data_IF_100183635906
#
_entry.id   IF_100183635906
#
_cell.length_a   1.000
_cell.length_b   1.000
_cell.length_c   1.000
_cell.angle_alpha   90.00
_cell.angle_beta   90.00
_cell.angle_gamma   90.00
#
_symmetry.space_group_name_H-M   'P 1'
#
loop_
_entity.id
_entity.type
_entity.pdbx_description
1 polymer ?
#
# COMPACT_ATOMS: atom_id res chain seq x y z
N UNK A 1 -22.16 10.60 -2.48
CA UNK A 1 -21.65 9.27 -2.88
C UNK A 1 -20.15 9.78 -2.87
N UNK A 2 -20.01 10.98 -2.91
CA UNK A 2 -18.44 12.06 -2.63
C UNK A 2 -18.53 11.78 -1.00
N UNK A 3 -19.09 12.31 -0.52
CA UNK A 3 -19.34 12.63 1.05
C UNK A 3 -18.78 11.69 1.65
N UNK A 4 -19.40 10.07 0.97
CA UNK A 4 -19.32 9.21 1.93
C UNK A 4 -18.00 8.72 1.59
N UNK A 5 -17.44 8.46 0.61
CA UNK A 5 -15.85 8.47 0.06
C UNK A 5 -14.76 8.99 1.08
N UNK A 6 -15.18 10.50 0.91
CA UNK A 6 -14.64 11.47 2.12
C UNK A 6 -14.20 11.10 3.50
N UNK A 7 -15.80 10.84 4.05
CA UNK A 7 -15.94 10.17 5.52
C UNK A 7 -15.16 9.12 5.66
N UNK A 8 -15.14 7.57 4.72
CA UNK A 8 -14.50 6.66 4.67
C UNK A 8 -12.88 7.19 4.82
N UNK A 9 -12.20 7.77 4.03
CA UNK A 9 -10.75 8.06 3.72
C UNK A 9 -10.09 9.28 5.17
N UNK A 10 -11.16 10.07 6.10
CA UNK A 10 -11.20 10.33 6.76
C UNK A 10 -10.77 9.59 8.26
N UNK A 11 -11.71 8.06 8.14
CA UNK A 11 -11.69 7.45 9.55
C UNK A 11 -10.26 6.67 8.91
N UNK A 12 -9.97 6.37 7.88
CA UNK A 12 -9.19 4.99 6.97
C UNK A 12 -7.85 6.05 7.91
N UNK A 13 -7.47 7.51 7.41
CA UNK A 13 -6.43 8.30 7.76
C UNK A 13 -5.95 8.10 9.65
N UNK A 14 -7.36 8.04 10.19
CA UNK A 14 -7.02 7.63 11.74
C UNK A 14 -7.02 6.83 11.97
N UNK A 15 -7.44 5.55 11.05
CA UNK A 15 -7.11 4.47 12.32
C UNK A 15 -6.35 3.11 11.58
N UNK A 16 -5.47 3.64 10.21
CA UNK A 16 -4.77 2.98 9.56
C UNK A 16 -3.30 3.32 9.66
N UNK A 17 -2.26 2.53 10.24
CA UNK A 17 -1.17 2.57 10.52
C UNK A 17 -0.51 2.63 8.93
N UNK A 18 -0.28 4.56 8.55
CA UNK A 18 0.37 4.05 7.46
C UNK A 18 1.94 4.14 7.32
N UNK A 19 2.92 3.83 8.39
CA UNK A 19 4.28 3.63 8.81
C UNK A 19 4.19 2.07 8.05
N UNK A 20 3.21 1.18 7.95
CA UNK A 20 3.01 -0.17 7.60
C UNK A 20 2.54 -0.28 6.15
N UNK A 21 3.44 -0.96 4.82
CA UNK A 21 3.10 -1.27 3.49
C UNK A 21 1.44 -1.10 3.09
N UNK A 22 1.28 -2.22 3.83
CA UNK A 22 -0.13 -2.54 3.46
C UNK A 22 -1.36 -1.53 3.71
N UNK A 23 -0.78 -0.72 5.16
CA UNK A 23 -1.90 0.22 5.55
C UNK A 23 -1.81 1.28 4.54
N UNK A 24 -0.12 1.90 3.70
CA UNK A 24 -0.09 3.00 2.93
C UNK A 24 -0.67 2.12 1.31
N UNK A 25 -1.10 1.12 1.43
CA UNK A 25 -1.37 0.74 0.10
C UNK A 25 -3.24 1.17 -0.03
N UNK A 26 -3.98 0.76 1.66
CA UNK A 26 -5.16 0.79 1.61
C UNK A 26 -5.28 2.52 1.55
N UNK A 27 -5.19 3.53 2.20
CA UNK A 27 -4.83 4.94 2.15
C UNK A 27 -5.17 5.06 1.13
N UNK A 28 -4.16 4.90 -0.13
CA UNK A 28 -3.59 5.75 -1.44
C UNK A 28 -4.73 4.74 -2.36
N UNK A 29 -5.48 3.86 -2.16
CA UNK A 29 -6.51 3.58 -3.39
C UNK A 29 -7.65 4.09 -2.72
N UNK A 30 -7.77 4.74 -1.78
CA UNK A 30 -8.82 5.58 -1.07
C UNK A 30 -8.66 6.97 -1.57
N UNK A 31 -7.57 7.15 -1.74
CA UNK A 31 -7.07 8.78 -2.28
C UNK A 31 -7.16 8.65 -3.50
N UNK A 32 -6.76 7.34 -4.57
CA UNK A 32 -6.90 7.60 -6.16
C UNK A 32 -8.45 7.55 -6.38
N UNK A 33 -9.83 6.51 -5.35
CA UNK A 33 -10.71 6.59 -5.81
C UNK A 33 -11.70 7.79 -5.49
N UNK A 34 -11.12 8.56 -4.53
CA UNK A 34 -11.59 9.79 -4.22
C UNK A 34 -10.90 10.82 -5.48
N UNK A 35 -10.08 11.39 -5.89
CA UNK A 35 -9.79 12.04 -7.09
C UNK A 35 -10.60 11.49 -8.46
N UNK A 36 -10.58 10.21 -8.48
CA UNK A 36 -11.57 9.69 -10.07
C UNK A 36 -12.97 9.86 -9.43
N UNK A 37 -13.60 9.57 -8.52
CA UNK A 37 -15.14 10.21 -8.49
C UNK A 37 -14.90 11.98 -8.47
N UNK A 38 -14.10 12.68 -8.22
CA UNK A 38 -13.99 13.96 -8.05
C UNK A 38 -13.91 14.48 -9.87
N UNK A 39 -13.07 13.50 -10.28
CA UNK A 39 -12.87 13.87 -12.15
C UNK A 39 -14.65 13.50 -12.86
N UNK A 40 -15.05 12.87 -11.99
CA UNK A 40 -16.43 12.09 -12.98
C UNK A 40 -17.15 13.13 -12.66
N UNK A 41 -17.08 14.19 -12.22
CA UNK A 41 -18.23 15.32 -12.22
C UNK A 41 -18.34 16.26 -13.52
N UNK A 42 -19.12 16.68 -13.83
CA UNK A 42 -19.78 17.12 -15.23
C UNK A 42 -18.85 18.48 -15.47
N UNK A 43 -18.57 18.13 -16.89
CA UNK A 43 -17.24 19.37 -17.19
C UNK A 43 -18.31 21.09 -16.94
N UNK A 44 -19.19 20.90 -17.00
CA UNK A 44 -19.67 22.58 -16.74
C UNK A 44 -19.45 23.16 -15.12
N UNK A 45 -18.89 21.66 -14.03
CA UNK A 45 -18.39 21.98 -12.93
C UNK A 45 -17.43 22.00 -12.81
N UNK A 46 -16.12 22.01 -14.07
CA UNK A 46 -14.54 22.03 -13.47
C UNK A 46 -13.87 22.34 -15.18
N UNK A 47 -13.21 22.88 -14.32
CA UNK A 47 -11.78 23.10 -15.44
C UNK A 47 -11.29 22.30 -16.10
N UNK A 48 -10.72 21.66 -17.48
CA UNK A 48 -9.97 20.91 -18.35
C UNK A 48 -8.71 20.54 -17.20
N UNK A 49 -7.96 21.97 -16.56
CA UNK A 49 -7.07 21.85 -16.20
C UNK A 49 -7.06 21.05 -14.79
N UNK A 50 -8.43 21.12 -14.10
CA UNK A 50 -8.62 20.58 -12.95
C UNK A 50 -8.89 19.11 -12.91
N UNK A 51 -9.37 18.81 -14.38
CA UNK A 51 -10.00 17.53 -14.54
C UNK A 51 -8.49 16.81 -14.81
N UNK A 52 -7.53 17.30 -15.42
CA UNK A 52 -6.39 16.36 -15.52
C UNK A 52 -5.97 16.87 -14.53
N UNK A 53 -5.28 17.68 -13.30
CA UNK A 53 -4.90 17.28 -11.89
C UNK A 53 -5.12 16.34 -11.13
N UNK A 54 -6.88 16.23 -10.78
CA UNK A 54 -7.41 15.17 -10.61
C UNK A 54 -7.18 13.81 -11.21
N UNK A 55 -7.19 13.48 -12.07
CA UNK A 55 -6.79 12.42 -12.81
C UNK A 55 -5.37 12.01 -12.81
N UNK A 56 -4.01 13.54 -12.58
CA UNK A 56 -2.39 12.79 -12.20
C UNK A 56 -2.86 12.38 -10.45
N UNK A 57 -3.50 13.11 -9.62
CA UNK A 57 -3.60 12.93 -8.64
C UNK A 57 -3.93 11.13 -8.35
N UNK A 58 -4.85 10.80 -9.08
CA UNK A 58 -5.55 9.68 -8.67
C UNK A 58 -4.23 8.50 -9.65
N UNK A 59 -3.52 8.79 -10.65
CA UNK A 59 -2.38 7.88 -11.22
C UNK A 59 -1.50 7.87 -10.32
N UNK A 60 -0.71 9.33 -9.41
CA UNK A 60 -0.12 9.04 -8.35
C UNK A 60 -0.47 8.07 -7.01
N UNK A 61 -1.51 8.31 -6.38
CA UNK A 61 -1.91 7.63 -5.65
C UNK A 61 -2.30 5.75 -6.11
N UNK A 62 -2.78 5.49 -7.35
CA UNK A 62 -2.49 4.46 -7.51
C UNK A 62 -1.01 3.59 -7.56
N UNK A 63 -0.06 4.98 -8.20
CA UNK A 63 1.51 4.14 -8.10
C UNK A 63 2.16 3.89 -6.56
N UNK A 64 1.40 4.91 -5.61
CA UNK A 64 1.72 4.94 -4.54
C UNK A 64 1.38 3.57 -4.17
N UNK A 65 0.08 2.97 -3.80
CA UNK A 65 -0.99 1.82 -3.79
C UNK A 65 0.14 0.31 -3.87
N UNK A 66 0.51 0.69 -5.73
CA UNK A 66 0.92 -0.47 -6.41
C UNK A 66 2.63 -0.79 -5.19
N UNK A 67 3.64 -0.05 -5.23
CA UNK A 67 4.52 0.08 -4.85
C UNK A 67 4.38 -0.46 -2.91
N UNK A 68 3.83 0.15 -2.15
CA UNK A 68 3.26 -0.65 -1.13
C UNK A 68 3.07 -1.75 -1.00
N UNK A 69 1.78 -2.46 -1.78
CA UNK A 69 1.49 -3.44 -1.79
C UNK A 69 2.45 -4.34 -2.80
N UNK A 70 3.19 -4.28 -3.44
CA UNK A 70 4.53 -5.05 -3.77
C UNK A 70 5.19 -5.07 -2.63
N UNK A 71 5.74 -3.94 -1.39
CA UNK A 71 6.61 -4.13 -1.05
C UNK A 71 5.64 -5.35 0.26
N UNK A 72 4.45 -5.13 1.09
CA UNK A 72 3.87 -5.90 1.76
C UNK A 72 3.84 -7.33 1.41
N UNK A 73 3.57 -7.54 -0.11
CA UNK A 73 3.97 -9.43 -1.07
C UNK A 73 5.36 -9.53 -0.20
N UNK A 74 6.65 -8.79 -1.04
CA UNK A 74 7.69 -9.12 -0.53
C UNK A 74 7.85 -9.48 0.69
N UNK A 75 7.50 -8.71 1.86
CA UNK A 75 7.59 -9.28 3.19
C UNK A 75 6.77 -10.55 3.84
N UNK A 76 5.57 -10.42 3.13
CA UNK A 76 5.06 -11.37 3.34
C UNK A 76 5.99 -12.90 2.88
N UNK A 77 6.44 -12.89 1.62
CA UNK A 77 6.85 -13.80 1.08
C UNK A 77 8.26 -14.19 2.30
N UNK A 78 9.27 -12.83 2.71
CA UNK A 78 10.00 -13.19 3.60
C UNK A 78 10.34 -13.67 4.34
N UNK A 79 8.84 -13.70 5.65
CA UNK A 79 8.56 -14.62 7.05
C UNK A 79 8.56 -16.13 6.87
N UNK A 80 8.99 -17.42 7.32
CA UNK A 80 9.86 -17.47 8.26
C UNK A 80 11.42 -18.18 7.87
N UNK A 81 11.48 -18.11 6.25
CA UNK A 81 13.16 -18.87 5.73
C UNK A 81 14.57 -17.90 6.59
N UNK A 82 14.62 -17.26 7.16
CA UNK A 82 15.50 -16.52 7.53
C UNK A 82 15.75 -16.79 8.94
N UNK A 83 14.62 -17.71 9.78
CA UNK A 83 15.32 -18.36 11.37
C UNK A 83 16.12 -19.29 11.38
N UNK A 84 15.90 -20.45 9.47
CA UNK A 84 16.60 -21.56 9.37
C UNK A 84 17.99 -21.36 9.05
N UNK A 85 19.19 -20.40 9.71
CA UNK A 85 20.23 -20.25 9.52
C UNK A 85 20.75 -21.39 10.83
N UNK A 86 20.17 -22.56 11.57
CA UNK A 86 21.15 -23.22 12.47
C UNK A 86 23.35 -23.35 11.70
N UNK A 87 23.65 -22.43 12.47
CA UNK A 87 24.88 -22.65 12.38
C UNK A 87 25.45 -24.43 13.18
N UNK A 88 25.03 -25.40 13.16
CA UNK A 88 25.73 -26.91 13.05
C UNK A 88 26.93 -27.43 13.00
N UNK A 89 27.69 -27.13 12.72
CA UNK A 89 28.92 -27.77 12.43
C UNK A 89 28.60 -29.67 13.35
N UNK A 90 28.78 -30.57 12.38
CA UNK A 90 28.84 -31.89 12.91
C UNK A 90 30.13 -32.14 13.97
N UNK A 91 29.63 -31.74 15.53
CA UNK A 91 30.40 -31.75 16.46
C UNK A 91 31.23 -32.96 15.98
N UNK A 92 32.37 -33.31 16.46
CA UNK A 92 33.17 -34.82 16.29
C UNK A 92 32.73 -35.44 17.40
N UNK A 93 33.11 -36.53 17.08
CA UNK A 93 33.49 -37.87 17.80
C UNK A 93 33.89 -39.02 16.56
N UNK A 94 35.06 -39.42 16.62
CA UNK A 94 35.33 -40.96 16.46
C UNK A 94 35.32 -41.73 17.63
N UNK A 95 34.44 -42.67 18.36
CA UNK A 95 34.84 -43.05 19.71
C UNK A 95 36.06 -44.28 19.19
N UNK A 96 37.48 -44.16 19.73
CA UNK A 96 38.25 -44.78 19.74
C UNK A 96 37.84 -45.57 21.55
N UNK A 97 37.82 -46.95 21.55
CA UNK A 97 38.77 -48.16 22.31
C UNK A 97 37.97 -49.41 21.40
#
# INVERSE_FOLDING_TARGET
MTDTLEDVLDRARAGIDRSEALGEAQVAVLEAALSLVRASRPPLAQAPSEHAELLREALASVRAATVATGIAVTRAHRGPVAAQLPGLLPGKAPARV
#
